data_IF_426886684518
#
_entry.id   IF_426886684518
#
_cell.length_a   1.000
_cell.length_b   1.000
_cell.length_c   1.000
_cell.angle_alpha   90.00
_cell.angle_beta   90.00
_cell.angle_gamma   90.00
#
_symmetry.space_group_name_H-M   'P 1'
#
loop_
_entity.id
_entity.type
_entity.pdbx_description
1 polymer ?
#
# COMPACT_ATOMS: atom_id res chain seq x y z
N UNK A 1 27.63 18.15 -17.01
CA UNK A 1 28.47 16.86 -16.31
C UNK A 1 28.32 16.95 -15.12
N UNK A 2 27.30 15.99 -14.81
CA UNK A 2 26.84 15.98 -13.03
C UNK A 2 26.99 14.57 -12.88
N UNK A 3 28.35 14.27 -12.86
CA UNK A 3 28.84 12.51 -11.59
C UNK A 3 28.41 13.51 -10.19
N UNK A 4 27.51 12.60 -9.74
CA UNK A 4 27.56 12.60 -8.54
C UNK A 4 27.24 10.94 -8.11
N UNK A 5 28.30 10.07 -7.34
CA UNK A 5 28.63 8.97 -7.29
C UNK A 5 27.70 8.03 -6.63
N UNK A 6 26.87 6.95 -7.07
CA UNK A 6 26.22 5.99 -6.56
C UNK A 6 26.83 5.62 -5.22
N UNK A 7 26.67 6.56 -4.23
CA UNK A 7 27.11 5.22 -3.18
C UNK A 7 25.84 4.46 -2.54
N UNK A 8 26.52 3.26 -2.58
CA UNK A 8 25.50 1.95 -1.66
C UNK A 8 24.59 1.82 -0.77
N UNK A 9 23.49 2.52 -1.67
CA UNK A 9 22.43 2.81 -0.19
C UNK A 9 21.72 4.05 -0.08
N UNK A 10 21.88 5.17 -0.86
CA UNK A 10 21.30 6.49 -0.92
C UNK A 10 20.15 6.19 -1.89
N UNK A 11 18.67 6.38 -1.25
CA UNK A 11 17.43 6.84 -1.72
C UNK A 11 17.63 8.30 -2.76
N UNK A 12 17.12 8.37 -4.29
CA UNK A 12 16.68 9.39 -4.78
C UNK A 12 16.03 10.23 -3.87
N UNK A 13 16.25 11.69 -3.83
CA UNK A 13 15.94 12.95 -2.39
C UNK A 13 14.68 13.83 -3.82
N UNK A 14 14.62 12.92 -5.22
CA UNK A 14 13.97 13.36 -5.95
C UNK A 14 12.91 12.67 -6.87
N UNK A 15 11.66 12.38 -7.15
CA UNK A 15 11.20 11.65 -7.89
C UNK A 15 10.43 12.43 -8.91
N UNK A 16 10.99 11.88 -10.67
CA UNK A 16 10.61 12.72 -11.56
C UNK A 16 8.95 12.42 -11.41
N UNK A 17 8.47 11.27 -11.32
CA UNK A 17 7.02 11.17 -10.80
C UNK A 17 6.45 10.28 -10.19
N UNK A 18 6.54 11.83 -8.82
CA UNK A 18 5.82 11.17 -7.59
C UNK A 18 4.70 11.01 -7.96
N UNK A 19 3.79 11.64 -8.59
CA UNK A 19 2.37 11.13 -9.13
C UNK A 19 2.02 9.68 -9.42
N UNK A 20 2.54 9.16 -10.58
CA UNK A 20 2.60 8.00 -10.89
C UNK A 20 3.44 6.95 -9.78
N UNK A 21 3.62 7.17 -8.99
CA UNK A 21 4.19 6.64 -7.75
C UNK A 21 3.10 5.91 -6.70
N UNK A 22 2.69 7.42 -6.47
CA UNK A 22 1.44 6.80 -5.68
C UNK A 22 0.12 7.02 -6.12
N UNK A 23 -0.29 7.09 -7.01
CA UNK A 23 -1.14 6.03 -7.57
C UNK A 23 -1.03 4.63 -7.93
N UNK A 24 0.60 4.41 -7.97
CA UNK A 24 0.73 3.13 -8.13
C UNK A 24 0.53 2.48 -6.50
N UNK A 25 1.44 2.71 -5.92
CA UNK A 25 1.32 2.55 -4.29
C UNK A 25 -0.12 2.66 -3.76
N UNK A 26 -0.82 3.20 -3.96
CA UNK A 26 -2.03 3.35 -3.95
C UNK A 26 -3.41 1.49 -4.01
N UNK A 27 -3.14 1.55 -5.49
CA UNK A 27 -3.43 0.04 -6.15
C UNK A 27 -2.91 -0.78 -5.15
N UNK A 28 -1.40 -0.81 -4.81
CA UNK A 28 -0.92 -2.31 -4.19
C UNK A 28 -1.60 -2.01 -2.87
N UNK A 29 -1.67 -0.92 -1.98
CA UNK A 29 -2.07 -0.85 -0.88
C UNK A 29 -4.03 -1.41 -1.12
N UNK A 30 -4.30 -0.80 -1.81
CA UNK A 30 -5.46 -1.63 -2.08
C UNK A 30 -6.08 -3.01 -2.31
N UNK A 31 -5.17 -3.33 -3.07
CA UNK A 31 -5.11 -4.96 -3.43
C UNK A 31 -5.29 -4.95 -4.55
N UNK A 32 -5.03 -4.41 -5.76
CA UNK A 32 -5.63 -4.13 -6.75
C UNK A 32 -4.58 -5.20 -7.77
N UNK A 33 -3.22 -5.14 -7.56
CA UNK A 33 -2.04 -5.41 -7.99
C UNK A 33 -1.12 -6.91 -7.46
N UNK A 34 -2.15 -7.62 -6.41
CA UNK A 34 -1.58 -8.95 -5.78
C UNK A 34 0.03 -8.98 -5.68
N UNK A 35 0.72 -10.02 -5.70
CA UNK A 35 1.85 -10.39 -5.25
C UNK A 35 2.64 -9.54 -6.28
N UNK A 36 2.71 -9.47 -6.81
CA UNK A 36 3.85 -8.77 -8.07
C UNK A 36 4.07 -7.58 -8.61
N UNK A 37 2.58 -6.66 -6.95
CA UNK A 37 2.82 -4.92 -6.65
C UNK A 37 3.71 -4.61 -6.00
N UNK A 38 4.13 -5.99 -4.89
CA UNK A 38 4.51 -5.93 -3.83
C UNK A 38 6.72 -5.87 -4.26
N UNK A 39 6.80 -6.54 -4.98
CA UNK A 39 7.76 -6.62 -5.20
C UNK A 39 8.51 -5.38 -6.21
N UNK A 40 7.21 -4.71 -6.87
CA UNK A 40 7.53 -3.34 -8.00
C UNK A 40 7.45 -2.44 -6.26
N UNK A 41 7.04 -2.52 -5.88
CA UNK A 41 7.28 -1.59 -4.63
C UNK A 41 8.01 -1.22 -3.99
N UNK A 42 8.76 -2.78 -3.21
CA UNK A 42 9.76 -2.83 -2.71
C UNK A 42 10.68 -1.92 -3.30
N UNK A 43 11.13 -2.11 -4.69
CA UNK A 43 12.22 -1.53 -5.37
C UNK A 43 12.09 -0.08 -5.44
N UNK A 44 10.88 0.41 -5.31
CA UNK A 44 10.49 1.62 -5.50
C UNK A 44 10.74 2.56 -4.48
N UNK A 45 10.77 1.94 -3.22
CA UNK A 45 10.86 2.26 -1.89
C UNK A 45 12.43 2.06 -1.53
N UNK A 46 12.92 1.39 -1.70
CA UNK A 46 14.51 1.03 -1.83
C UNK A 46 15.04 2.39 -2.37
N UNK A 47 14.80 2.67 -3.57
CA UNK A 47 15.52 4.03 -4.41
C UNK A 47 14.77 5.46 -4.54
N UNK A 48 13.72 5.68 -3.51
CA UNK A 48 13.43 6.59 -3.73
C UNK A 48 12.81 6.80 -2.15
N UNK A 49 13.45 8.13 -1.79
CA UNK A 49 13.13 8.65 -0.80
C UNK A 49 11.88 9.22 -0.18
N UNK A 50 10.91 10.28 -0.97
CA UNK A 50 9.78 10.47 -1.01
C UNK A 50 8.94 9.49 -1.23
N UNK A 51 8.66 8.87 -1.90
CA UNK A 51 7.86 7.45 -2.13
C UNK A 51 7.92 6.79 -0.74
N UNK A 52 8.78 6.40 -0.23
CA UNK A 52 9.03 6.11 1.06
C UNK A 52 8.43 6.99 2.52
N UNK A 53 8.36 8.14 2.49
CA UNK A 53 7.57 8.75 3.40
C UNK A 53 6.31 8.72 3.00
N UNK A 54 5.20 8.92 1.74
CA UNK A 54 4.38 8.43 1.53
C UNK A 54 3.84 7.21 1.87
N UNK A 55 4.68 6.40 1.21
CA UNK A 55 3.91 5.19 1.78
C UNK A 55 3.81 4.72 3.53
N UNK A 56 4.80 5.38 3.98
CA UNK A 56 4.37 5.02 5.24
C UNK A 56 4.02 5.96 5.72
N UNK A 57 3.62 6.83 6.00
CA UNK A 57 2.02 8.00 5.53
C UNK A 57 1.09 7.28 6.01
N UNK A 58 0.92 6.66 4.73
CA UNK A 58 -0.24 6.05 4.36
C UNK A 58 -0.37 4.68 5.05
N UNK A 59 0.07 4.00 5.28
CA UNK A 59 0.70 3.07 6.27
C UNK A 59 -0.02 3.34 7.69
N UNK A 60 0.43 4.25 8.37
CA UNK A 60 0.45 5.00 9.61
C UNK A 60 -1.40 5.03 9.56
N UNK A 61 -1.79 6.22 8.62
CA UNK A 61 -3.42 6.43 8.49
C UNK A 61 -4.13 5.13 8.37
N UNK A 62 -3.83 4.35 7.31
CA UNK A 62 -4.45 3.05 7.60
C UNK A 62 -4.41 2.07 8.60
N UNK A 63 -3.67 1.90 9.51
CA UNK A 63 -3.29 1.30 10.91
C UNK A 63 -4.41 2.32 11.89
N UNK A 64 -4.63 3.52 11.82
CA UNK A 64 -5.11 4.41 12.68
C UNK A 64 -6.82 3.85 12.23
N UNK A 65 -7.00 4.08 11.21
CA UNK A 65 -8.15 3.84 10.67
C UNK A 65 -9.08 2.51 11.15
N UNK A 66 -7.66 1.30 11.01
CA UNK A 66 -7.82 -0.18 11.62
C UNK A 66 -8.22 0.10 13.17
N UNK A 67 -7.28 0.46 13.86
CA UNK A 67 -7.11 0.24 15.17
C UNK A 67 -8.21 1.60 15.83
N UNK A 68 -8.88 2.48 15.10
CA UNK A 68 -9.54 3.52 15.89
C UNK A 68 -11.09 3.60 14.92
N UNK A 69 -11.55 3.56 13.72
CA UNK A 69 -12.56 3.18 13.11
C UNK A 69 -13.08 2.01 12.50
N UNK A 70 -12.28 0.96 13.23
CA UNK A 70 -13.30 -0.23 12.59
C UNK A 70 -13.31 -1.35 13.80
N UNK A 71 -13.40 -0.71 14.67
CA UNK A 71 -13.80 -1.73 16.51
C UNK A 71 -15.05 -1.98 16.64
N UNK A 72 -16.13 -2.09 15.41
CA UNK A 72 -17.28 -2.70 15.30
C UNK A 72 -17.19 -3.88 14.69
N UNK A 73 -17.47 -4.91 15.48
CA UNK A 73 -17.96 -6.12 15.13
C UNK A 73 -19.08 -6.26 14.03
N UNK A 74 -18.29 -7.07 13.06
CA UNK A 74 -19.70 -7.54 12.06
C UNK A 74 -20.71 -7.99 12.46
N UNK A 75 -21.61 -7.32 11.92
CA UNK A 75 -22.89 -7.36 12.38
C UNK A 75 -23.39 -9.04 12.15
N UNK A 76 -23.46 -9.61 13.39
CA UNK A 76 -23.85 -11.21 12.97
C UNK A 76 -24.75 -11.50 12.04
N UNK A 77 -26.04 -11.10 12.12
CA UNK A 77 -26.76 -10.82 10.60
C UNK A 77 -26.26 -10.90 9.29
N UNK A 78 -25.07 -10.15 8.91
CA UNK A 78 -24.67 -10.00 7.85
C UNK A 78 -23.28 -10.97 7.50
N UNK A 79 -23.42 -11.85 8.79
CA UNK A 79 -21.80 -12.61 8.72
C UNK A 79 -22.74 -13.87 8.48
N UNK A 80 -24.30 -14.48 8.79
CA UNK A 80 -24.69 -14.59 8.90
C UNK A 80 -25.40 -15.45 7.57
N UNK A 81 -25.99 -14.24 6.74
CA UNK A 81 -26.27 -14.04 5.81
C UNK A 81 -25.66 -14.60 4.39
N UNK A 82 -24.12 -14.09 4.80
CA UNK A 82 -23.08 -14.04 4.08
C UNK A 82 -22.47 -16.01 3.37
N UNK A 83 -22.97 -16.30 5.08
CA UNK A 83 -22.30 -17.72 5.28
C UNK A 83 -23.09 -18.41 4.52
N UNK A 84 -24.87 -18.26 4.56
CA UNK A 84 -25.81 -18.86 3.98
C UNK A 84 -25.51 -19.05 2.33
N UNK A 85 -25.21 -17.58 2.04
CA UNK A 85 -25.45 -17.69 0.55
C UNK A 85 -23.79 -18.49 0.06
N UNK A 86 -23.22 -18.50 0.11
CA UNK A 86 -22.25 -19.59 0.29
C UNK A 86 -22.26 -21.07 0.20
N UNK A 87 -23.00 -21.36 1.19
CA UNK A 87 -23.44 -22.61 0.91
C UNK A 87 -24.47 -22.88 0.12
N UNK A 88 -25.48 -21.85 0.44
CA UNK A 88 -26.10 -22.27 -1.32
C UNK A 88 -25.55 -21.71 -2.67
N UNK A 89 -24.45 -21.52 -2.90
CA UNK A 89 -23.96 -21.09 -4.24
C UNK A 89 -23.38 -22.36 -4.52
N UNK A 90 -23.50 -23.72 -3.50
CA UNK A 90 -22.83 -24.80 -3.52
C UNK A 90 -23.64 -25.86 -4.38
#
# INVERSE_FOLDING_TARGET
MENNELNSGERKLQCSDVSKCFQLLESILDGEMGEEGKEVLKQKLDKCQPCFEHFHLEQAIREVLKTKCTKQPVPEKLADSIRQMIHEAK
#
